data_IF_588548782065
#
_entry.id   IF_588548782065
#
_cell.length_a   1.000
_cell.length_b   1.000
_cell.length_c   1.000
_cell.angle_alpha   90.00
_cell.angle_beta   90.00
_cell.angle_gamma   90.00
#
_symmetry.space_group_name_H-M   'P 1'
#
loop_
_entity.id
_entity.type
_entity.pdbx_description
1 polymer ?
#
# COMPACT_ATOMS: atom_id res chain seq x y z
N UNK A 1 -1.33 3.03 24.88
CA UNK A 1 -2.02 2.90 23.74
C UNK A 1 -0.82 1.70 23.38
N UNK A 2 -1.31 0.34 23.17
CA UNK A 2 -0.42 -0.34 22.55
C UNK A 2 -0.11 -0.57 21.44
N UNK A 3 1.86 -0.85 21.54
CA UNK A 3 2.03 -0.69 19.77
C UNK A 3 1.46 -2.18 19.72
N UNK A 4 1.12 -2.88 17.54
CA UNK A 4 0.85 -3.72 17.34
C UNK A 4 1.28 -4.87 17.32
N UNK A 5 2.28 -4.95 18.00
CA UNK A 5 3.00 -6.12 18.51
C UNK A 5 2.68 -6.99 19.62
N UNK A 6 1.97 -5.99 21.03
CA UNK A 6 1.41 -6.69 21.82
C UNK A 6 0.09 -6.41 21.36
N UNK A 7 -0.65 -6.52 20.37
CA UNK A 7 -1.90 -7.11 20.71
C UNK A 7 -1.42 -8.38 19.58
N UNK A 8 -0.94 -8.68 19.13
CA UNK A 8 -0.51 -10.11 18.42
C UNK A 8 -0.51 -11.17 19.62
N UNK A 9 -1.36 -12.17 20.31
CA UNK A 9 -1.50 -12.84 20.86
C UNK A 9 -0.01 -14.21 21.20
N UNK A 10 0.35 -14.82 22.33
CA UNK A 10 1.11 -15.08 22.52
C UNK A 10 0.99 -17.03 22.13
N UNK A 11 1.93 -18.17 21.71
CA UNK A 11 2.07 -19.02 21.19
C UNK A 11 3.06 -19.80 21.40
N UNK A 12 2.60 -20.78 22.63
CA UNK A 12 3.92 -21.94 23.12
C UNK A 12 4.07 -22.89 21.93
N UNK A 13 5.24 -22.76 21.11
CA UNK A 13 6.04 -23.72 20.54
C UNK A 13 6.96 -24.78 20.94
N UNK A 14 6.95 -25.79 20.15
CA UNK A 14 7.79 -26.48 20.86
C UNK A 14 9.06 -26.38 20.10
N UNK A 15 10.22 -26.65 21.60
CA UNK A 15 11.22 -26.02 21.77
C UNK A 15 12.06 -26.91 20.35
N UNK A 16 13.01 -26.72 19.47
CA UNK A 16 13.96 -27.56 18.28
C UNK A 16 15.28 -27.39 18.83
N UNK A 17 15.55 -26.87 20.34
CA UNK A 17 16.72 -26.89 20.19
C UNK A 17 17.71 -27.89 20.50
N UNK A 18 18.96 -28.70 20.30
CA UNK A 18 19.36 -30.24 19.83
C UNK A 18 18.90 -30.96 21.43
N UNK A 19 18.96 -30.41 22.69
CA UNK A 19 19.18 -30.85 24.17
C UNK A 19 17.31 -30.26 24.28
N UNK A 20 17.00 -30.33 24.05
CA UNK A 20 15.58 -29.77 24.23
C UNK A 20 14.31 -31.15 24.75
N UNK A 21 13.90 -31.00 25.53
CA UNK A 21 13.46 -31.99 26.00
C UNK A 21 11.73 -32.20 25.20
N UNK A 22 10.82 -33.04 25.29
CA UNK A 22 9.79 -33.17 24.81
C UNK A 22 8.58 -31.95 25.30
N UNK A 23 8.83 -31.68 26.49
CA UNK A 23 8.34 -30.35 27.30
C UNK A 23 8.65 -29.28 27.60
N UNK A 24 9.98 -29.01 26.23
CA UNK A 24 10.26 -27.77 26.36
C UNK A 24 9.57 -26.69 25.42
N UNK A 25 9.25 -25.73 26.00
CA UNK A 25 8.24 -25.20 24.82
C UNK A 25 8.68 -23.34 25.23
N UNK A 26 9.10 -23.08 24.07
CA UNK A 26 9.59 -21.59 23.64
C UNK A 26 7.91 -20.57 23.63
N UNK A 27 7.72 -19.88 23.98
CA UNK A 27 6.88 -18.54 24.25
C UNK A 27 7.20 -17.52 22.71
N UNK A 28 6.27 -17.37 21.99
CA UNK A 28 6.35 -16.67 20.93
C UNK A 28 5.18 -16.08 20.12
N UNK A 29 5.53 -14.81 19.66
CA UNK A 29 4.32 -13.85 19.01
C UNK A 29 3.73 -15.19 17.82
N UNK A 30 2.57 -15.05 17.60
CA UNK A 30 1.94 -15.46 16.59
C UNK A 30 1.40 -14.57 15.83
N UNK A 31 2.33 -14.73 14.59
CA UNK A 31 2.12 -14.01 13.50
C UNK A 31 1.71 -14.31 12.22
N UNK A 32 0.94 -15.78 12.38
CA UNK A 32 -0.14 -16.20 11.58
C UNK A 32 -1.18 -15.18 11.82
N UNK A 33 -1.66 -14.42 13.20
CA UNK A 33 -2.99 -13.70 13.25
C UNK A 33 -2.28 -11.83 12.75
N UNK A 34 -3.59 -11.63 12.39
CA UNK A 34 -3.49 -10.24 12.18
C UNK A 34 -4.65 -9.88 12.28
N UNK A 35 -4.70 -8.36 12.81
CA UNK A 35 -6.04 -7.34 12.53
C UNK A 35 -5.82 -7.27 11.23
N UNK A 36 -7.55 -7.19 11.08
CA UNK A 36 -8.05 -6.62 9.57
C UNK A 36 -9.30 -5.25 10.31
N UNK A 37 -9.48 -4.59 9.36
CA UNK A 37 -10.82 -3.64 9.18
C UNK A 37 -11.54 -4.56 8.87
N UNK A 38 -12.77 -4.08 9.82
CA UNK A 38 -13.79 -4.19 9.36
C UNK A 38 -14.39 -4.37 7.86
N UNK A 39 -15.35 -5.00 6.89
CA UNK A 39 -15.50 -4.87 5.73
C UNK A 39 -16.53 -3.52 5.55
N UNK A 40 -17.18 -3.23 6.31
CA UNK A 40 -18.51 -2.10 6.73
C UNK A 40 -17.46 -0.79 6.39
N UNK A 41 -16.23 -0.45 7.55
CA UNK A 41 -15.38 -0.21 7.55
C UNK A 41 -14.80 0.63 6.41
N UNK A 42 -14.09 -0.18 6.31
CA UNK A 42 -13.19 -0.56 4.96
C UNK A 42 -13.43 -0.34 3.51
N UNK A 43 -14.78 -0.41 3.15
CA UNK A 43 -15.79 -0.33 2.14
C UNK A 43 -16.18 1.47 2.05
N UNK A 44 -16.42 2.06 3.07
CA UNK A 44 -17.03 3.07 3.20
C UNK A 44 -15.93 4.29 3.55
N UNK A 45 -15.54 5.07 2.18
CA UNK A 45 -14.89 5.94 2.42
C UNK A 45 -15.25 7.35 2.95
N UNK A 46 -16.05 7.52 3.58
CA UNK A 46 -16.26 8.60 5.00
C UNK A 46 -15.97 8.24 6.21
N UNK A 47 -15.39 7.70 6.31
CA UNK A 47 -14.61 6.74 7.11
C UNK A 47 -13.14 7.07 7.52
N UNK A 48 -12.64 7.92 6.76
CA UNK A 48 -11.11 7.96 5.99
C UNK A 48 -11.02 9.75 5.17
N UNK A 49 -9.96 10.13 5.65
CA UNK A 49 -9.58 11.23 5.17
C UNK A 49 -8.23 11.00 4.05
N UNK A 50 -8.11 11.96 2.95
CA UNK A 50 -6.76 11.37 2.14
C UNK A 50 -5.93 12.73 2.92
N UNK A 51 -4.40 11.87 2.91
CA UNK A 51 -3.62 12.81 3.70
C UNK A 51 -2.30 12.52 2.67
N UNK A 52 -1.59 13.70 2.46
CA UNK A 52 -0.42 13.74 1.11
C UNK A 52 0.50 13.42 2.34
N UNK A 53 1.64 12.79 2.10
CA UNK A 53 2.81 12.41 2.71
C UNK A 53 3.36 13.65 2.87
N UNK A 54 4.19 14.03 3.19
CA UNK A 54 5.33 15.47 2.82
C UNK A 54 6.38 15.19 2.85
N UNK A 55 7.14 15.18 2.59
CA UNK A 55 8.86 15.10 2.51
C UNK A 55 9.23 13.58 2.41
N UNK A 56 9.89 13.38 3.69
CA UNK A 56 10.62 12.02 4.11
C UNK A 56 9.92 11.40 4.76
N UNK A 57 8.48 11.58 5.75
CA UNK A 57 7.97 11.27 6.96
C UNK A 57 7.99 9.70 6.78
N UNK A 58 8.06 9.47 7.57
CA UNK A 58 7.66 7.47 7.82
C UNK A 58 6.57 7.81 8.33
N UNK A 59 6.23 5.74 8.49
CA UNK A 59 4.39 5.72 8.44
C UNK A 59 4.53 6.08 10.43
N UNK A 60 5.48 6.36 10.93
CA UNK A 60 5.51 6.25 12.64
C UNK A 60 5.32 8.23 12.85
N UNK A 61 6.19 8.64 12.03
CA UNK A 61 6.01 10.07 11.79
C UNK A 61 4.77 10.57 11.28
N UNK A 62 3.93 10.27 10.24
CA UNK A 62 2.89 10.44 10.36
C UNK A 62 1.54 10.12 11.00
N UNK A 63 1.87 9.13 11.62
CA UNK A 63 1.17 8.68 13.07
C UNK A 63 1.20 9.23 14.03
N UNK A 64 2.05 10.13 14.27
CA UNK A 64 2.33 10.71 15.48
C UNK A 64 2.01 12.60 15.21
N UNK A 65 1.81 12.77 13.77
CA UNK A 65 1.09 14.49 13.22
C UNK A 65 -0.61 13.67 13.37
N UNK A 66 -0.90 12.47 12.83
CA UNK A 66 -2.06 12.71 13.06
C UNK A 66 -3.02 11.98 14.22
N UNK A 67 -3.15 11.32 14.78
CA UNK A 67 -3.24 10.46 15.79
C UNK A 67 -2.42 11.01 17.45
N UNK A 68 -1.25 11.59 17.19
CA UNK A 68 -0.58 12.33 18.51
C UNK A 68 0.26 10.72 19.05
N UNK A 69 0.38 9.79 18.56
CA UNK A 69 1.07 8.32 18.86
C UNK A 69 1.72 7.56 17.67
N UNK A 70 2.85 7.72 17.44
CA UNK A 70 3.70 6.67 16.49
C UNK A 70 3.60 5.25 16.54
N UNK A 71 2.97 4.79 17.85
CA UNK A 71 2.86 3.21 18.09
C UNK A 71 1.71 3.01 16.54
N UNK A 72 0.96 3.68 16.49
CA UNK A 72 -0.45 3.40 15.34
C UNK A 72 0.03 3.77 13.48
N UNK A 73 1.63 3.77 13.74
CA UNK A 73 1.77 3.71 12.12
C UNK A 73 1.54 2.24 11.47
N UNK A 74 1.40 1.64 12.02
CA UNK A 74 0.65 -0.06 11.56
C UNK A 74 -0.63 0.29 11.41
N UNK A 75 -1.79 0.88 11.78
CA UNK A 75 -3.05 1.57 11.05
C UNK A 75 -3.08 1.91 9.80
N UNK A 76 -2.09 2.89 9.81
CA UNK A 76 -2.13 3.60 8.55
C UNK A 76 -1.37 2.61 7.06
N UNK A 77 -0.70 1.86 8.03
CA UNK A 77 -0.12 0.73 6.53
C UNK A 77 -1.91 -0.04 6.20
N UNK A 78 -2.29 -0.57 7.38
CA UNK A 78 -3.70 -1.04 7.49
C UNK A 78 -5.07 -0.43 6.14
N UNK A 79 -4.85 0.69 6.66
CA UNK A 79 -5.55 1.44 6.20
C UNK A 79 -5.92 1.50 4.43
N UNK A 80 -4.29 1.42 3.78
CA UNK A 80 -3.69 1.62 2.36
C UNK A 80 -3.32 -0.11 1.85
N UNK A 81 -3.47 -0.97 3.13
CA UNK A 81 -3.11 -1.87 2.39
C UNK A 81 -1.75 -2.39 2.02
N UNK A 82 -0.62 -1.31 2.63
CA UNK A 82 0.70 -1.53 2.58
C UNK A 82 1.18 -2.70 3.33
N UNK A 83 1.89 -3.36 2.30
CA UNK A 83 2.30 -4.54 3.14
C UNK A 83 4.43 -4.91 3.14
N UNK A 84 4.57 -4.04 1.82
CA UNK A 84 5.95 -4.19 1.80
C UNK A 84 6.40 -2.20 2.28
N UNK A 85 6.97 -2.14 3.00
CA UNK A 85 6.90 -0.88 3.13
C UNK A 85 8.49 -0.01 2.00
N UNK A 86 9.52 -0.73 2.50
CA UNK A 86 10.34 -0.32 0.72
C UNK A 86 9.67 -0.20 -0.37
N UNK A 87 8.77 -0.57 -0.91
CA UNK A 87 8.60 -0.72 -1.87
C UNK A 87 7.09 0.28 -2.67
N UNK A 88 5.96 0.11 -1.59
CA UNK A 88 4.31 0.49 -1.33
C UNK A 88 4.83 1.80 -0.47
N UNK A 89 5.77 2.26 -0.32
CA UNK A 89 5.69 3.48 1.00
C UNK A 89 6.95 4.73 -0.10
N UNK A 90 6.18 5.51 -0.09
CA UNK A 90 7.20 6.96 -1.07
C UNK A 90 8.66 6.83 -0.31
N UNK A 91 9.63 7.00 -1.25
CA UNK A 91 10.79 7.11 -1.05
C UNK A 91 11.11 8.74 -0.87
N UNK A 92 12.75 8.32 0.35
CA UNK A 92 13.42 9.66 0.26
C UNK A 92 13.92 10.22 -1.19
N UNK A 93 14.06 11.25 -1.78
CA UNK A 93 14.82 11.44 -2.54
C UNK A 93 16.06 10.82 -3.07
N UNK A 94 17.09 10.91 -1.99
CA UNK A 94 18.16 10.49 -2.32
C UNK A 94 18.15 8.60 -2.91
N UNK A 95 17.41 8.14 -2.29
CA UNK A 95 17.05 6.88 -2.59
C UNK A 95 16.37 6.28 -3.66
N UNK A 96 15.28 7.21 -3.60
CA UNK A 96 14.93 7.48 -5.50
C UNK A 96 15.55 7.79 -6.02
N UNK A 97 16.84 8.72 -6.12
CA UNK A 97 17.79 8.45 -7.13
C UNK A 97 18.71 7.41 -7.23
N UNK A 98 19.19 6.55 -6.16
CA UNK A 98 20.32 5.38 -6.13
C UNK A 98 18.85 4.89 -6.79
N UNK A 99 17.81 4.22 -6.93
CA UNK A 99 16.34 3.20 -7.54
C UNK A 99 16.95 3.58 -8.84
N UNK A 100 16.41 4.49 -9.49
CA UNK A 100 16.46 5.27 -10.72
C UNK A 100 18.37 4.94 -11.35
N UNK A 101 19.18 4.93 -10.97
CA UNK A 101 20.75 4.70 -11.02
C UNK A 101 20.63 2.96 -11.41
N UNK A 102 20.14 2.34 -10.25
CA UNK A 102 20.33 0.84 -10.15
C UNK A 102 18.74 0.30 -11.48
N UNK A 103 17.95 0.33 -11.61
CA UNK A 103 17.09 0.22 -12.43
C UNK A 103 17.46 0.45 -14.18
N UNK A 104 17.86 1.81 -14.49
CA UNK A 104 18.55 2.42 -16.05
C UNK A 104 19.72 2.47 -15.87
N UNK A 105 20.76 1.99 -14.95
CA UNK A 105 22.15 2.46 -15.20
C UNK A 105 22.73 3.60 -15.50
N UNK A 106 22.06 4.40 -16.82
CA UNK A 106 22.88 5.63 -16.28
C UNK A 106 21.90 7.23 -16.41
N UNK A 107 22.38 8.49 -16.31
CA UNK A 107 21.32 9.38 -16.16
C UNK A 107 20.87 9.52 -17.79
N UNK A 108 21.45 9.23 -18.94
CA UNK A 108 21.09 9.54 -20.20
C UNK A 108 19.50 8.78 -20.26
N UNK A 109 19.92 7.18 -20.06
CA UNK A 109 18.24 6.31 -20.05
C UNK A 109 17.13 6.79 -18.96
N UNK A 110 17.69 7.32 -18.01
CA UNK A 110 16.71 8.18 -17.18
C UNK A 110 15.86 9.23 -17.93
N UNK A 111 16.19 10.03 -18.12
CA UNK A 111 15.87 11.46 -18.73
C UNK A 111 15.94 11.64 -20.16
N UNK A 112 16.44 10.75 -20.79
CA UNK A 112 16.38 10.94 -22.33
C UNK A 112 15.29 9.79 -22.94
N UNK A 113 15.27 8.32 -22.35
CA UNK A 113 14.73 7.15 -22.67
C UNK A 113 13.11 7.08 -22.31
N UNK A 114 13.10 6.73 -23.27
CA UNK A 114 11.06 6.66 -23.80
C UNK A 114 10.62 5.23 -23.29
N UNK A 115 9.98 5.95 -21.90
CA UNK A 115 9.02 4.77 -21.32
C UNK A 115 7.76 4.06 -22.34
N UNK A 116 7.06 4.94 -22.50
CA UNK A 116 5.74 4.96 -23.26
C UNK A 116 5.56 6.15 -24.21
N UNK A 117 4.31 5.74 -24.95
CA UNK A 117 3.54 7.69 -25.43
C UNK A 117 2.24 7.61 -24.77
N UNK A 118 1.64 8.48 -24.38
CA UNK A 118 0.80 9.42 -23.93
C UNK A 118 0.29 10.23 -24.71
N UNK A 119 -1.53 10.08 -24.89
CA UNK A 119 -1.83 11.28 -26.16
C UNK A 119 -2.11 12.24 -24.69
N UNK A 120 -1.83 13.22 -26.33
CA UNK A 120 -2.23 14.91 -25.77
C UNK A 120 -4.07 14.79 -26.05
N UNK A 121 -4.54 15.19 -25.42
CA UNK A 121 -5.77 15.52 -25.40
C UNK A 121 -5.93 16.51 -26.62
N UNK A 122 -7.22 16.32 -27.44
CA UNK A 122 -7.86 16.22 -28.32
C UNK A 122 -9.36 17.04 -28.36
N UNK A 123 -9.79 18.00 -28.55
CA UNK A 123 -10.75 18.50 -28.48
C UNK A 123 -11.59 19.12 -30.18
N UNK A 124 -12.85 18.52 -30.35
CA UNK A 124 -13.84 19.57 -31.68
C UNK A 124 -13.99 20.68 -31.74
N UNK A 125 -14.45 21.25 -32.31
CA UNK A 125 -14.68 22.79 -32.84
C UNK A 125 -16.06 23.29 -31.69
N UNK A 126 -16.31 22.25 -31.33
CA UNK A 126 -17.21 22.62 -30.13
C UNK A 126 -16.84 22.70 -28.02
N UNK A 127 -15.64 22.82 -28.62
CA UNK A 127 -14.37 22.12 -27.33
C UNK A 127 -15.07 20.81 -26.16
N UNK A 128 -15.08 20.05 -27.12
CA UNK A 128 -15.78 18.25 -26.25
C UNK A 128 -14.69 17.78 -26.96
N UNK A 129 -14.15 16.67 -25.45
CA UNK A 129 -13.10 16.30 -25.48
C UNK A 129 -13.07 15.09 -25.97
N UNK A 130 -12.39 14.92 -27.56
CA UNK A 130 -12.51 13.59 -27.78
C UNK A 130 -11.31 12.34 -27.52
N UNK A 131 -10.37 12.79 -27.71
CA UNK A 131 -9.74 12.06 -26.74
C UNK A 131 -9.15 12.88 -25.79
N UNK A 132 -8.89 12.08 -24.29
CA UNK A 132 -8.13 12.68 -22.88
C UNK A 132 -6.46 12.87 -23.21
N UNK A 133 -6.16 13.66 -21.91
CA UNK A 133 -4.54 13.48 -22.17
C UNK A 133 -4.47 12.21 -21.41
N UNK A 134 -3.22 11.84 -21.52
CA UNK A 134 -2.73 10.67 -20.20
C UNK A 134 -3.03 9.31 -21.00
N UNK A 135 -3.66 8.92 -22.02
CA UNK A 135 -4.12 7.45 -22.28
C UNK A 135 -2.69 7.09 -23.36
N UNK A 136 -2.16 5.66 -22.51
CA UNK A 136 -1.07 5.30 -22.74
C UNK A 136 -1.21 4.27 -24.30
N UNK A 137 -0.57 4.76 -25.35
CA UNK A 137 -1.29 4.63 -27.15
C UNK A 137 0.21 4.12 -27.33
N UNK A 138 0.56 3.36 -28.65
CA UNK A 138 1.61 3.67 -29.54
C UNK A 138 2.24 5.17 -30.19
N UNK A 139 3.01 5.51 -30.93
CA UNK A 139 3.77 6.34 -31.01
C UNK A 139 3.11 7.54 -32.13
N UNK A 140 2.47 6.01 -33.10
CA UNK A 140 1.99 6.60 -34.24
C UNK A 140 0.41 6.48 -33.98
N UNK A 141 -0.28 6.63 -33.40
CA UNK A 141 -1.47 6.73 -32.98
C UNK A 141 -2.15 7.93 -33.43
N UNK A 142 -3.44 7.79 -34.19
CA UNK A 142 -4.06 8.71 -34.50
C UNK A 142 -5.32 8.60 -34.52
N UNK A 143 -6.56 9.44 -34.30
CA UNK A 143 -8.05 9.18 -34.49
C UNK A 143 -8.72 10.05 -34.99
N UNK A 144 -9.36 9.70 -35.95
CA UNK A 144 -10.62 9.95 -36.68
C UNK A 144 -12.05 10.06 -36.11
N UNK A 145 -12.22 11.60 -36.32
CA UNK A 145 -13.53 11.39 -35.70
C UNK A 145 -14.17 12.66 -36.16
N UNK A 146 -15.86 12.59 -36.15
CA UNK A 146 -16.71 13.42 -36.99
C UNK A 146 -16.78 15.14 -36.39
N UNK A 147 -16.50 16.06 -36.98
CA UNK A 147 -16.89 17.12 -36.11
C UNK A 147 -18.06 17.68 -36.74
N UNK A 148 -19.41 17.73 -35.80
CA UNK A 148 -20.85 17.82 -36.11
C UNK A 148 -20.50 19.30 -36.34
N UNK A 149 -20.00 20.15 -35.69
CA UNK A 149 -19.80 21.89 -36.40
C UNK A 149 -19.27 22.18 -37.66
N UNK A 150 -18.41 21.49 -37.86
CA UNK A 150 -18.01 21.71 -39.62
C UNK A 150 -18.59 20.55 -40.60
N UNK A 151 -19.08 19.58 -39.93
CA UNK A 151 -19.95 18.47 -40.66
C UNK A 151 -19.03 17.60 -41.71
N UNK A 152 -17.51 17.66 -41.25
CA UNK A 152 -16.53 16.76 -41.70
C UNK A 152 -16.37 15.74 -41.10
N UNK A 153 -15.62 14.71 -41.77
CA UNK A 153 -14.32 13.81 -40.73
C UNK A 153 -13.40 14.29 -40.41
N UNK A 154 -12.31 14.79 -39.50
CA UNK A 154 -11.03 14.47 -39.54
C UNK A 154 -10.09 13.83 -39.00
N UNK A 155 -9.25 13.90 -39.32
CA UNK A 155 -8.29 12.90 -38.82
C UNK A 155 -7.41 13.87 -37.85
N UNK A 156 -7.00 13.63 -36.58
CA UNK A 156 -6.08 13.92 -35.90
C UNK A 156 -4.74 12.98 -35.85
N UNK A 157 -3.44 13.43 -36.29
CA UNK A 157 -2.44 13.05 -36.40
C UNK A 157 -1.42 13.81 -35.20
N UNK A 158 0.24 12.76 -34.45
CA UNK A 158 0.91 13.20 -33.56
C UNK A 158 0.22 13.80 -32.61
N UNK A 159 -0.80 13.44 -32.26
CA UNK A 159 -1.28 13.70 -30.93
C UNK A 159 -0.72 12.90 -29.90
N UNK A 160 0.52 12.74 -30.28
CA UNK A 160 0.98 11.41 -28.95
C UNK A 160 2.40 12.59 -28.16
N UNK A 161 2.57 12.28 -27.06
CA UNK A 161 3.98 12.59 -26.33
C UNK A 161 4.58 11.46 -26.21
N UNK A 162 6.28 11.57 -26.18
CA UNK A 162 6.41 10.63 -25.32
C UNK A 162 6.78 10.85 -23.57
N UNK A 163 6.56 9.82 -23.15
CA UNK A 163 6.97 9.93 -21.76
C UNK A 163 8.45 9.35 -20.83
N UNK A 164 9.01 9.88 -20.12
CA UNK A 164 10.24 9.15 -19.97
C UNK A 164 10.55 8.66 -18.93
N UNK A 165 11.52 7.60 -18.95
CA UNK A 165 11.70 7.06 -17.48
C UNK A 165 11.80 8.08 -16.47
N UNK A 166 12.12 9.08 -16.51
CA UNK A 166 11.81 9.58 -15.20
C UNK A 166 10.59 10.22 -14.57
N UNK A 167 10.00 10.83 -15.98
CA UNK A 167 8.85 10.85 -15.59
C UNK A 167 7.66 10.02 -15.34
N UNK A 168 7.90 8.56 -15.51
CA UNK A 168 7.28 7.41 -15.37
C UNK A 168 7.32 7.33 -13.87
N UNK A 169 8.55 7.13 -13.62
CA UNK A 169 9.04 6.57 -11.86
C UNK A 169 8.49 7.52 -11.06
N UNK A 170 8.89 8.95 -11.31
CA UNK A 170 8.40 10.15 -10.63
C UNK A 170 6.93 10.28 -10.29
N UNK A 171 5.57 9.98 -11.48
CA UNK A 171 4.14 10.05 -11.48
C UNK A 171 4.03 8.84 -10.23
N UNK A 172 4.52 7.25 -10.49
CA UNK A 172 4.79 6.18 -10.12
C UNK A 172 4.94 5.95 -8.43
N UNK A 173 5.67 7.11 -8.45
CA UNK A 173 6.61 7.53 -6.35
C UNK A 173 5.41 8.79 -6.06
N UNK A 174 4.70 9.48 -7.14
CA UNK A 174 3.89 10.91 -6.31
C UNK A 174 2.81 10.24 -5.90
N UNK A 175 2.36 9.17 -6.97
CA UNK A 175 0.68 8.06 -6.46
C UNK A 175 1.02 7.72 -4.89
N UNK A 176 2.48 7.12 -4.67
CA UNK A 176 2.19 6.47 -3.42
C UNK A 176 2.07 7.66 -2.32
N UNK A 177 2.00 8.94 -2.25
CA UNK A 177 2.17 10.05 -1.60
C UNK A 177 0.54 10.08 -1.04
N UNK A 178 -0.01 10.09 -2.28
CA UNK A 178 -1.35 10.22 -1.66
C UNK A 178 -2.12 8.80 -0.86
N UNK A 179 -2.00 8.66 0.34
CA UNK A 179 -2.76 7.97 1.34
C UNK A 179 -4.05 8.09 1.82
N UNK A 180 -4.84 7.16 2.24
CA UNK A 180 -5.78 7.00 2.90
C UNK A 180 -5.68 7.39 4.61
N UNK A 181 -6.16 7.88 5.26
CA UNK A 181 -6.15 7.45 7.18
C UNK A 181 -7.13 7.92 8.03
N UNK A 182 -7.38 7.14 8.83
CA UNK A 182 -8.41 6.73 9.15
C UNK A 182 -9.10 7.65 10.48
N UNK A 183 -10.33 8.48 9.90
CA UNK A 183 -10.36 9.44 10.67
C UNK A 183 -10.05 9.63 12.01
N UNK A 184 -9.89 10.57 13.15
CA UNK A 184 -9.52 10.28 14.89
C UNK A 184 -10.64 9.83 15.37
N UNK A 185 -11.82 10.46 15.08
CA UNK A 185 -13.05 10.25 15.79
C UNK A 185 -13.26 8.53 15.90
N UNK A 186 -12.99 7.76 14.41
CA UNK A 186 -13.20 6.25 14.30
C UNK A 186 -12.00 5.36 15.02
N UNK A 187 -11.37 6.00 15.45
CA UNK A 187 -9.83 5.68 16.19
C UNK A 187 -10.62 4.29 17.12
N UNK A 188 -10.91 4.98 17.94
CA UNK A 188 -11.24 3.82 19.04
C UNK A 188 -12.33 2.33 18.90
N UNK A 189 -13.17 2.60 17.91
CA UNK A 189 -13.94 1.72 17.60
C UNK A 189 -12.94 0.45 16.69
N UNK A 190 -11.98 0.87 15.92
CA UNK A 190 -11.37 -0.25 15.27
C UNK A 190 -9.64 -0.48 16.42
N UNK A 191 -9.75 0.08 16.95
CA UNK A 191 -8.54 -0.55 18.56
C UNK A 191 -9.53 -1.23 19.01
N UNK A 192 -10.92 -0.95 19.68
CA UNK A 192 -11.46 -1.79 20.19
C UNK A 192 -11.69 -3.60 19.26
N UNK A 193 -12.02 -3.19 18.31
CA UNK A 193 -12.41 -4.81 17.27
C UNK A 193 -11.10 -5.08 16.83
N UNK A 194 -9.70 -4.91 17.31
CA UNK A 194 -8.58 -5.13 17.32
C UNK A 194 -8.22 -6.24 18.35
N UNK A 195 -8.81 -5.64 19.53
CA UNK A 195 -8.83 -6.17 20.86
C UNK A 195 -9.68 -7.18 21.03
N UNK A 196 -10.75 -7.40 20.13
CA UNK A 196 -11.61 -8.67 19.88
C UNK A 196 -11.56 -9.59 18.97
N UNK A 197 -10.56 -9.19 17.86
CA UNK A 197 -10.32 -10.08 16.95
C UNK A 197 -9.08 -11.01 17.32
N UNK A 198 -7.94 -10.38 18.14
CA UNK A 198 -6.62 -10.68 18.12
C UNK A 198 -6.73 -11.80 18.76
N UNK A 199 -7.56 -12.32 20.15
CA UNK A 199 -7.49 -13.07 21.10
C UNK A 199 -7.69 -14.32 20.93
N UNK A 200 -7.25 -15.16 21.58
CA UNK A 200 -7.82 -16.77 21.17
C UNK A 200 -9.38 -17.28 21.91
N UNK A 201 -10.05 -17.60 20.91
CA UNK A 201 -11.93 -17.48 21.13
C UNK A 201 -11.41 -19.25 22.38
N UNK A 202 -12.11 -20.14 23.11
CA UNK A 202 -12.20 -20.65 24.13
C UNK A 202 -13.20 -21.86 22.94
N UNK A 203 -12.29 -22.73 22.60
CA UNK A 203 -12.86 -24.20 22.12
C UNK A 203 -11.85 -25.26 21.68
N UNK A 204 -10.52 -25.08 21.98
CA UNK A 204 -9.10 -25.90 21.28
C UNK A 204 -8.63 -26.60 22.36
N UNK A 205 -8.47 -27.68 22.44
CA UNK A 205 -7.63 -28.23 23.53
C UNK A 205 -6.31 -27.95 23.75
N UNK A 206 -5.69 -26.71 22.53
CA UNK A 206 -4.58 -25.91 22.76
C UNK A 206 -4.83 -24.83 23.97
N UNK A 207 -5.42 -24.42 23.60
CA UNK A 207 -6.12 -22.78 24.37
C UNK A 207 -6.30 -22.85 26.15
N UNK A 208 -4.88 -22.13 26.32
CA UNK A 208 -4.65 -21.80 27.65
C UNK A 208 -5.33 -20.70 28.90
N UNK A 209 -4.93 -19.39 27.72
CA UNK A 209 -5.31 -18.29 27.79
C UNK A 209 -6.07 -17.54 26.50
N UNK A 210 -6.64 -16.32 27.05
CA UNK A 210 -7.41 -15.23 25.97
C UNK A 210 -6.34 -14.76 24.81
N UNK A 211 -4.78 -14.83 26.03
CA UNK A 211 -3.67 -14.50 24.57
C UNK A 211 -3.02 -15.89 24.72
N UNK A 212 -2.93 -16.87 24.91
CA UNK A 212 -2.05 -17.59 25.29
C UNK A 212 -2.68 -19.22 24.79
N UNK A 213 -1.88 -20.13 23.61
CA UNK A 213 -2.14 -21.13 22.69
C UNK A 213 -0.90 -21.92 23.44
N UNK A 214 -0.96 -23.21 23.20
CA UNK A 214 -0.14 -24.36 23.28
C UNK A 214 0.10 -24.74 21.81
N UNK A 215 1.06 -25.32 21.14
CA UNK A 215 1.00 -25.77 20.03
C UNK A 215 0.87 -27.61 20.70
N UNK A 216 0.27 -28.50 19.76
CA UNK A 216 0.80 -30.11 19.52
C UNK A 216 1.87 -30.08 19.84
N UNK A 217 2.23 -31.02 20.35
CA UNK A 217 4.41 -31.69 20.63
C UNK A 217 4.26 -32.16 19.34
N UNK A 218 4.56 -32.15 17.68
CA UNK A 218 4.84 -32.96 16.67
C UNK A 218 5.45 -34.12 17.14
N UNK A 219 6.41 -34.02 18.35
CA UNK A 219 7.36 -34.76 18.35
C UNK A 219 7.24 -36.04 19.08
N UNK A 220 5.96 -35.91 19.62
CA UNK A 220 5.34 -37.54 19.58
C UNK A 220 4.88 -38.10 18.60
N UNK A 221 4.94 -37.90 17.62
CA UNK A 221 4.70 -38.57 16.19
C UNK A 221 5.77 -38.83 15.68
N UNK A 222 6.69 -38.79 16.06
CA UNK A 222 8.22 -39.09 15.49
C UNK A 222 8.84 -40.60 15.88
#
# INVERSE_FOLDING_TARGET
MSNYFNLIPDFDYVSRLPNAKISDYIRVKNFFRRVTLREDIYQNLTFFTKYPIEGNDRPDNVAQKVYENPDLDWLILLANNITHIPTEWPMAQNDFDRFLLEKYDNYNTIYNGVHHHETIEVKDSNNVTIVPAGLEVNSDFTQTYYDYFIGEMKTESNITRPVTNYEYEEKVENDKRQIFILKQENLTVVLDDADEIMPYEKGSTEFIDRNLKKAENIRLYQ
#
